data_IF_117136018972
#
_entry.id   IF_117136018972
#
_cell.length_a   1.000
_cell.length_b   1.000
_cell.length_c   1.000
_cell.angle_alpha   90.00
_cell.angle_beta   90.00
_cell.angle_gamma   90.00
#
_symmetry.space_group_name_H-M   'P 1'
#
loop_
_entity.id
_entity.type
_entity.pdbx_description
1 polymer ?
#
# COMPACT_ATOMS: atom_id res chain seq x y z
N UNK A 1 -68.22 -30.95 -35.27
CA UNK A 1 -66.93 -30.65 -34.89
C UNK A 1 -66.27 -29.72 -34.28
N UNK A 2 -65.34 -29.79 -33.20
CA UNK A 2 -64.43 -29.28 -32.54
C UNK A 2 -64.17 -27.91 -32.55
N UNK A 3 -64.03 -27.05 -31.60
CA UNK A 3 -63.49 -27.21 -30.26
C UNK A 3 -62.69 -25.65 -29.88
N UNK A 4 -63.02 -25.20 -28.32
CA UNK A 4 -62.06 -25.47 -27.04
C UNK A 4 -60.95 -23.98 -27.69
N UNK A 5 -61.29 -22.93 -27.38
CA UNK A 5 -60.74 -22.39 -25.98
C UNK A 5 -59.15 -21.89 -25.74
N UNK A 6 -59.07 -20.74 -25.20
CA UNK A 6 -57.70 -20.13 -23.77
C UNK A 6 -57.01 -19.48 -24.99
N UNK A 7 -57.38 -17.65 -24.72
CA UNK A 7 -56.67 -17.12 -23.47
C UNK A 7 -55.13 -17.46 -22.98
N UNK A 8 -53.97 -16.95 -24.01
CA UNK A 8 -52.68 -16.39 -23.54
C UNK A 8 -52.22 -15.55 -23.70
N UNK A 9 -52.75 -14.33 -23.28
CA UNK A 9 -52.07 -13.10 -21.99
C UNK A 9 -50.70 -13.82 -22.60
N UNK A 10 -49.86 -12.96 -23.39
CA UNK A 10 -48.63 -12.85 -23.54
C UNK A 10 -47.96 -11.62 -22.81
N UNK A 11 -47.28 -11.97 -21.25
CA UNK A 11 -47.03 -10.76 -20.61
C UNK A 11 -45.30 -10.47 -20.59
N UNK A 12 -45.33 -9.66 -21.13
CA UNK A 12 -44.27 -8.58 -21.37
C UNK A 12 -43.78 -8.35 -20.23
N UNK A 13 -43.08 -9.21 -19.70
CA UNK A 13 -41.89 -9.10 -18.80
C UNK A 13 -40.90 -8.14 -19.07
N UNK A 14 -41.11 -7.22 -18.73
CA UNK A 14 -39.75 -6.02 -18.78
C UNK A 14 -39.04 -6.03 -17.25
N UNK A 15 -38.28 -7.44 -17.19
CA UNK A 15 -37.52 -7.21 -16.24
C UNK A 15 -36.70 -6.26 -16.44
N UNK A 16 -36.41 -5.07 -15.42
CA UNK A 16 -35.87 -3.99 -15.19
C UNK A 16 -34.25 -4.87 -14.40
N UNK A 17 -33.31 -4.97 -15.74
CA UNK A 17 -32.16 -5.27 -15.31
C UNK A 17 -31.28 -4.76 -14.24
N UNK A 18 -31.84 -4.21 -13.17
CA UNK A 18 -30.53 -3.60 -12.42
C UNK A 18 -29.63 -4.29 -12.32
N UNK A 19 -28.41 -3.37 -12.65
CA UNK A 19 -27.09 -3.57 -12.47
C UNK A 19 -26.83 -4.00 -11.40
N UNK A 20 -26.43 -5.72 -11.06
CA UNK A 20 -25.82 -5.99 -9.80
C UNK A 20 -24.52 -5.80 -9.60
N UNK A 21 -24.32 -4.07 -8.72
CA UNK A 21 -22.83 -3.34 -8.62
C UNK A 21 -22.19 -4.69 -7.77
N UNK A 22 -21.50 -5.40 -8.31
CA UNK A 22 -20.76 -5.58 -7.35
C UNK A 22 -19.80 -5.17 -5.75
N UNK A 23 -19.99 -5.50 -4.89
CA UNK A 23 -19.35 -4.63 -4.02
C UNK A 23 -17.77 -4.43 -4.46
N UNK A 24 -17.49 -3.24 -4.94
CA UNK A 24 -16.31 -2.95 -4.87
C UNK A 24 -15.59 -2.69 -3.42
N UNK A 25 -14.54 -3.59 -3.85
CA UNK A 25 -14.17 -3.58 -1.72
C UNK A 25 -12.75 -2.70 -2.25
N UNK A 26 -12.44 -1.40 -2.44
CA UNK A 26 -11.81 -0.66 -2.82
C UNK A 26 -11.91 0.66 -1.94
N UNK A 27 -10.79 0.30 -1.30
CA UNK A 27 -10.99 2.22 -0.28
C UNK A 27 -10.02 2.97 -1.43
N UNK A 28 -10.87 4.02 -1.57
CA UNK A 28 -10.53 5.09 -2.50
C UNK A 28 -10.35 6.71 -2.15
N UNK A 29 -9.14 7.24 -2.36
CA UNK A 29 -8.72 8.72 -1.80
C UNK A 29 -8.24 9.38 -3.29
N UNK A 30 -8.78 10.70 -2.94
CA UNK A 30 -8.44 12.16 -4.36
C UNK A 30 -7.25 12.88 -3.57
N UNK A 31 -6.79 12.32 -2.26
CA UNK A 31 -5.46 13.35 -1.39
C UNK A 31 -4.48 12.08 -1.07
N UNK A 32 -3.49 12.82 -0.65
CA UNK A 32 -2.04 12.24 0.09
C UNK A 32 -2.64 11.67 1.48
N UNK A 33 -2.59 11.04 2.19
CA UNK A 33 -2.36 10.83 3.73
C UNK A 33 -1.65 11.90 4.17
N UNK A 34 -1.67 12.77 5.35
CA UNK A 34 -0.97 13.80 5.77
C UNK A 34 0.09 13.01 6.63
N UNK A 35 1.59 13.53 6.73
CA UNK A 35 2.52 13.14 7.17
C UNK A 35 2.66 13.50 8.47
N UNK A 36 1.89 12.59 9.03
CA UNK A 36 1.22 12.68 10.79
C UNK A 36 1.04 11.59 11.10
N UNK A 37 1.32 11.58 12.90
CA UNK A 37 0.91 10.21 13.24
C UNK A 37 -0.62 10.17 12.93
N UNK A 38 -1.25 11.57 13.02
CA UNK A 38 -2.78 11.15 12.94
C UNK A 38 -3.15 10.09 11.75
N UNK A 39 -2.22 11.20 10.28
CA UNK A 39 -2.31 10.51 9.32
C UNK A 39 -2.27 9.51 8.74
N UNK A 40 -1.12 8.69 9.71
CA UNK A 40 -0.76 7.23 9.52
C UNK A 40 -1.84 6.47 10.13
N UNK A 41 -2.38 6.42 11.18
CA UNK A 41 -3.30 5.75 11.94
C UNK A 41 -4.87 6.23 11.31
N UNK A 42 -5.08 7.01 10.60
CA UNK A 42 -6.76 7.41 9.90
C UNK A 42 -6.50 6.94 8.39
N UNK A 43 -5.25 7.74 8.10
CA UNK A 43 -5.42 8.00 5.69
C UNK A 43 -4.75 7.15 5.52
N UNK A 44 -3.29 6.56 5.52
CA UNK A 44 -2.54 5.04 5.66
C UNK A 44 -3.17 4.15 5.52
N UNK A 45 -2.56 3.97 3.44
CA UNK A 45 -3.34 2.34 3.54
C UNK A 45 -2.09 1.28 3.59
N UNK A 46 -3.01 0.49 4.33
CA UNK A 46 -2.17 -0.75 5.17
C UNK A 46 -1.87 -2.18 3.85
N UNK A 47 -0.82 -2.48 3.98
CA UNK A 47 -0.39 -4.00 3.28
C UNK A 47 0.27 -4.73 3.88
N UNK A 48 -0.23 -6.50 3.88
CA UNK A 48 0.67 -7.17 4.73
C UNK A 48 0.68 -8.61 4.10
N UNK A 49 1.83 -9.87 4.53
CA UNK A 49 2.04 -10.90 3.93
C UNK A 49 1.34 -11.44 5.42
N UNK A 50 1.39 -11.22 6.82
CA UNK A 50 1.06 -12.10 7.74
C UNK A 50 2.51 -11.62 8.36
N UNK A 51 3.37 -11.76 8.15
CA UNK A 51 4.47 -11.58 8.61
C UNK A 51 4.84 -9.68 8.83
N UNK A 52 5.28 -9.52 7.28
CA UNK A 52 5.80 -8.23 6.98
C UNK A 52 4.79 -7.41 6.66
N UNK A 53 4.49 -6.16 7.06
CA UNK A 53 3.29 -5.13 7.15
C UNK A 53 4.22 -3.48 6.37
N UNK A 54 3.15 -2.72 6.01
CA UNK A 54 3.56 -1.54 5.32
C UNK A 54 2.17 -0.56 5.03
N UNK A 55 2.51 1.12 5.39
CA UNK A 55 1.37 1.83 5.41
C UNK A 55 1.83 2.44 4.73
N UNK A 56 1.16 2.75 3.50
CA UNK A 56 1.75 3.76 2.29
C UNK A 56 0.93 5.26 2.30
N UNK A 57 1.53 6.00 2.37
CA UNK A 57 0.65 7.64 2.22
C UNK A 57 0.84 8.26 1.25
N UNK A 58 1.50 7.95 0.08
CA UNK A 58 0.76 7.91 -1.38
C UNK A 58 1.29 9.94 -1.42
N UNK A 59 2.41 10.18 -0.71
CA UNK A 59 2.62 11.64 -1.13
C UNK A 59 3.63 11.74 -2.71
N UNK A 60 4.05 12.42 -3.05
CA UNK A 60 4.04 13.39 -4.66
C UNK A 60 5.54 13.03 -4.66
N UNK A 61 5.74 14.54 -3.80
CA UNK A 61 7.40 14.48 -4.19
C UNK A 61 8.15 14.08 -2.77
N UNK A 62 8.12 13.76 -1.81
CA UNK A 62 9.00 12.90 -0.66
C UNK A 62 7.65 12.16 0.02
N UNK A 63 8.13 11.00 -0.37
CA UNK A 63 6.94 9.62 0.51
C UNK A 63 7.43 8.92 1.03
N UNK A 64 6.55 8.09 1.90
CA UNK A 64 7.21 7.06 2.66
C UNK A 64 6.03 5.47 2.72
N UNK A 65 7.06 4.73 2.74
CA UNK A 65 6.11 3.20 3.19
C UNK A 65 7.53 2.78 4.14
N UNK A 66 6.15 3.30 5.54
CA UNK A 66 6.73 2.82 6.30
C UNK A 66 6.34 1.13 6.38
N UNK A 67 6.77 0.75 7.05
CA UNK A 67 7.03 -1.04 7.32
C UNK A 67 7.74 -1.64 8.49
N UNK A 68 7.24 -2.64 8.77
CA UNK A 68 7.14 -3.64 9.93
C UNK A 68 7.25 -5.06 10.10
N UNK A 69 7.59 -5.26 11.27
CA UNK A 69 7.99 -7.22 11.45
C UNK A 69 7.34 -7.61 12.52
N UNK A 70 6.51 -8.68 12.51
CA UNK A 70 5.58 -9.12 13.59
C UNK A 70 6.17 -9.62 14.55
N UNK A 71 7.48 -9.76 14.52
CA UNK A 71 8.26 -10.65 15.67
C UNK A 71 9.50 -8.99 16.54
N UNK A 72 9.61 -8.18 15.97
CA UNK A 72 10.07 -6.60 16.32
C UNK A 72 9.44 -6.37 17.84
N UNK A 73 10.05 -6.91 18.96
CA UNK A 73 9.09 -6.40 20.55
C UNK A 73 10.42 -6.42 21.21
N UNK A 74 10.33 -5.40 21.87
CA UNK A 74 11.46 -5.02 23.36
C UNK A 74 11.07 -6.25 24.62
N UNK A 75 11.86 -6.25 25.31
CA UNK A 75 10.46 -7.01 26.45
C UNK A 75 12.02 -8.01 27.08
N UNK A 76 11.92 -8.52 27.58
CA UNK A 76 12.42 -9.91 28.04
C UNK A 76 11.50 -11.40 29.30
N UNK A 77 12.57 -12.09 29.76
CA UNK A 77 12.02 -13.13 31.00
C UNK A 77 10.94 -12.56 31.58
N UNK A 78 11.74 -10.92 32.31
CA UNK A 78 11.97 -10.21 33.12
C UNK A 78 10.69 -9.39 33.46
N UNK A 79 11.18 -8.93 31.73
CA UNK A 79 9.78 -7.46 31.66
C UNK A 79 8.80 -7.47 30.14
N UNK A 80 7.75 -7.62 30.72
CA UNK A 80 7.18 -7.41 29.49
C UNK A 80 7.37 -6.00 28.58
N UNK A 81 7.21 -6.33 27.31
CA UNK A 81 7.81 -5.39 26.26
C UNK A 81 6.95 -4.58 25.25
N UNK A 82 6.81 -4.37 24.54
CA UNK A 82 6.05 -3.59 23.70
C UNK A 82 6.67 -3.84 21.87
N UNK A 83 5.41 -3.79 21.16
CA UNK A 83 5.49 -3.99 19.78
C UNK A 83 6.58 -2.70 19.24
N UNK A 84 7.85 -2.65 18.20
CA UNK A 84 7.92 -1.57 17.81
C UNK A 84 8.02 -1.47 16.39
N UNK A 85 7.93 0.16 15.89
CA UNK A 85 8.03 -0.07 14.29
C UNK A 85 9.37 -0.10 13.94
N UNK A 86 9.70 -1.02 12.98
CA UNK A 86 10.99 -0.92 12.26
C UNK A 86 11.81 0.22 11.25
N UNK A 87 10.98 1.10 10.93
CA UNK A 87 11.46 1.79 10.10
C UNK A 87 10.81 2.38 8.94
N UNK A 88 10.97 2.82 8.19
CA UNK A 88 10.62 4.20 6.77
C UNK A 88 11.49 4.02 5.56
N UNK A 89 11.29 3.30 4.39
CA UNK A 89 11.61 3.71 3.11
C UNK A 89 11.26 4.65 2.86
N UNK A 90 11.92 5.95 2.41
CA UNK A 90 11.41 7.25 1.89
C UNK A 90 12.04 7.64 0.38
N UNK A 91 10.94 7.70 -0.24
CA UNK A 91 11.24 7.79 -1.48
C UNK A 91 11.46 9.51 -1.98
N UNK A 92 12.49 10.34 -2.62
CA UNK A 92 11.94 11.56 -2.87
C UNK A 92 12.32 11.81 -4.41
N UNK A 93 11.58 12.56 -4.86
CA UNK A 93 11.87 13.06 -6.28
C UNK A 93 11.94 14.33 -6.58
N UNK A 94 12.95 14.45 -7.59
CA UNK A 94 13.67 15.51 -7.80
C UNK A 94 12.30 16.11 -8.61
N UNK A 95 12.84 17.56 -8.91
CA UNK A 95 11.62 18.09 -9.65
C UNK A 95 9.83 17.77 -9.28
N UNK A 96 9.95 17.17 -8.03
CA UNK A 96 8.15 17.05 -8.08
C UNK A 96 7.41 17.84 -7.29
N UNK A 97 7.76 19.25 -7.55
CA UNK A 97 7.05 20.09 -6.17
C UNK A 97 6.12 21.17 -7.46
N UNK A 98 5.76 20.34 -8.53
CA UNK A 98 5.15 21.62 -9.59
C UNK A 98 3.24 20.80 -9.06
N UNK A 99 2.77 21.45 -9.89
CA UNK A 99 1.12 21.26 -10.33
C UNK A 99 0.85 19.98 -10.15
N UNK A 100 -0.07 19.07 -9.63
CA UNK A 100 -0.39 17.78 -9.68
C UNK A 100 -2.02 17.96 -10.16
N UNK A 101 -2.42 17.02 -11.09
CA UNK A 101 -3.63 16.68 -11.36
C UNK A 101 -4.23 15.24 -11.06
N UNK A 102 -5.16 15.03 -11.68
CA UNK A 102 -5.73 13.51 -11.84
C UNK A 102 -5.44 12.61 -10.36
N UNK A 103 -5.03 13.03 -9.18
CA UNK A 103 -4.46 12.24 -8.39
C UNK A 103 -5.69 11.41 -7.46
N UNK A 104 -5.12 9.67 -7.43
CA UNK A 104 -6.07 8.70 -6.47
C UNK A 104 -5.18 7.65 -6.32
N UNK A 105 -5.36 7.62 -4.74
CA UNK A 105 -4.81 6.76 -4.15
C UNK A 105 -6.07 5.80 -3.81
N UNK A 106 -5.54 4.18 -3.58
CA UNK A 106 -6.60 3.30 -3.25
C UNK A 106 -5.80 2.36 -2.65
N UNK A 107 -7.03 1.29 -2.21
CA UNK A 107 -6.23 0.05 -2.06
C UNK A 107 -7.46 -0.84 -1.99
N UNK A 108 -7.24 -2.01 -3.08
CA UNK A 108 -8.06 -3.19 -3.47
C UNK A 108 -7.52 -3.97 -2.60
N UNK A 109 -8.52 -4.24 -1.57
CA UNK A 109 -8.74 -5.10 -0.42
C UNK A 109 -8.80 -6.74 -1.15
N UNK A 110 -9.38 -6.63 -2.83
CA UNK A 110 -9.85 -8.17 -2.93
C UNK A 110 -8.22 -8.85 -3.68
N UNK A 111 -7.44 -7.15 -4.33
CA UNK A 111 -5.96 -7.95 -4.35
C UNK A 111 -5.38 -7.84 -4.00
N UNK A 112 -5.57 -7.36 -2.76
CA UNK A 112 -4.38 -6.73 -1.65
C UNK A 112 -3.57 -5.93 -2.59
N UNK A 113 -4.07 -4.82 -3.57
CA UNK A 113 -2.75 -4.12 -4.00
C UNK A 113 -3.08 -2.86 -3.73
N UNK A 114 -1.95 -1.82 -3.50
CA UNK A 114 -2.25 -0.68 -2.81
C UNK A 114 -1.64 0.04 -4.60
N UNK A 115 -2.37 1.15 -4.53
CA UNK A 115 -1.80 1.74 -6.04
C UNK A 115 -1.95 3.43 -5.66
N UNK A 116 -1.13 3.97 -6.17
CA UNK A 116 -1.61 5.83 -6.54
C UNK A 116 -1.46 5.59 -8.08
N UNK A 117 -2.19 6.75 -8.17
CA UNK A 117 -1.81 7.52 -9.56
C UNK A 117 -1.92 8.78 -9.43
N UNK A 118 -1.02 9.85 -10.98
CA UNK A 118 -1.32 11.17 -10.65
C UNK A 118 -0.44 11.68 -12.28
N UNK A 119 -1.32 12.81 -12.52
CA UNK A 119 -0.25 13.31 -13.62
C UNK A 119 0.00 14.65 -13.22
N UNK A 120 1.54 15.16 -13.36
CA UNK A 120 2.26 16.18 -13.35
C UNK A 120 3.12 16.29 -14.40
N UNK A 121 3.38 17.60 -15.03
CA UNK A 121 4.28 18.08 -16.58
C UNK A 121 3.96 17.67 -17.53
N UNK A 122 2.38 16.69 -17.80
CA UNK A 122 2.39 15.93 -18.90
C UNK A 122 2.39 14.61 -18.68
N UNK A 123 3.59 14.10 -17.60
CA UNK A 123 3.59 12.39 -17.23
C UNK A 123 2.03 11.98 -16.56
N UNK A 124 1.22 10.82 -16.50
CA UNK A 124 1.37 10.19 -15.70
C UNK A 124 2.23 8.98 -15.23
N UNK A 125 2.12 9.25 -13.41
CA UNK A 125 2.57 8.08 -12.63
C UNK A 125 1.99 7.44 -12.17
N UNK A 126 2.69 6.22 -11.80
CA UNK A 126 1.87 4.77 -10.95
C UNK A 126 2.49 4.40 -9.90
N UNK A 127 2.33 4.38 -8.75
CA UNK A 127 2.66 3.39 -7.72
C UNK A 127 1.93 2.04 -7.63
N UNK A 128 2.59 1.31 -7.20
CA UNK A 128 1.91 0.17 -6.70
C UNK A 128 2.65 -0.52 -5.80
N UNK A 129 2.26 -1.05 -4.39
CA UNK A 129 2.77 -1.81 -3.80
C UNK A 129 1.83 -3.33 -3.31
N UNK A 130 2.40 -4.39 -3.11
CA UNK A 130 2.22 -5.27 -2.72
C UNK A 130 2.83 -6.20 -1.67
N UNK A 131 2.59 -6.23 -0.24
CA UNK A 131 3.06 -7.43 0.49
C UNK A 131 2.79 -9.07 0.09
N UNK A 132 4.16 -9.52 -0.47
CA UNK A 132 4.27 -10.85 -0.84
C UNK A 132 4.10 -12.31 0.45
N UNK A 133 2.88 -12.73 0.41
CA UNK A 133 3.04 -13.96 1.36
C UNK A 133 4.58 -15.10 1.18
N UNK A 134 4.06 -15.49 -0.40
CA UNK A 134 4.72 -16.32 -0.70
C UNK A 134 6.57 -16.14 -0.92
N UNK A 135 6.74 -14.89 -1.58
CA UNK A 135 7.84 -14.59 -1.81
C UNK A 135 8.37 -13.96 -0.51
N UNK A 136 7.97 -13.80 0.38
CA UNK A 136 8.30 -13.15 1.90
C UNK A 136 9.15 -11.35 1.63
N UNK A 137 8.40 -10.91 0.46
CA UNK A 137 8.77 -9.49 0.25
C UNK A 137 7.71 -8.32 0.71
N UNK A 138 7.64 -7.16 0.87
CA UNK A 138 7.17 -5.95 0.30
C UNK A 138 7.59 -5.77 -1.13
N UNK A 139 6.71 -5.39 -2.42
CA UNK A 139 7.48 -5.06 -3.16
C UNK A 139 6.52 -3.88 -3.63
N UNK A 140 7.25 -2.68 -3.81
CA UNK A 140 6.82 -1.30 -4.58
C UNK A 140 7.38 -0.83 -6.08
N UNK A 141 6.63 -0.78 -6.59
CA UNK A 141 6.65 -0.63 -8.31
C UNK A 141 6.44 0.97 -8.59
N UNK A 142 7.52 1.44 -9.20
CA UNK A 142 7.39 3.06 -9.67
C UNK A 142 7.17 3.14 -11.02
N UNK A 143 6.42 3.44 -12.08
CA UNK A 143 6.20 3.46 -13.35
C UNK A 143 6.06 4.87 -13.86
N UNK A 144 6.19 5.00 -14.84
CA UNK A 144 5.34 6.25 -15.85
C UNK A 144 5.14 6.14 -17.02
N UNK A 145 4.22 6.70 -17.77
CA UNK A 145 4.43 6.24 -19.16
C UNK A 145 5.27 6.92 -20.34
N UNK A 146 6.15 8.11 -19.49
CA UNK A 146 7.14 8.51 -20.28
C UNK A 146 8.57 7.58 -19.61
N UNK A 147 9.55 7.34 -20.50
CA UNK A 147 11.23 6.81 -20.01
C UNK A 147 11.52 7.93 -19.31
N UNK A 148 12.52 7.27 -18.61
CA UNK A 148 13.22 8.13 -17.92
C UNK A 148 12.54 9.59 -17.03
N UNK A 149 11.24 9.63 -16.62
CA UNK A 149 10.56 10.45 -15.92
C UNK A 149 10.56 10.32 -14.25
N UNK A 150 11.52 9.41 -13.63
CA UNK A 150 11.91 8.97 -12.50
C UNK A 150 12.86 9.51 -12.06
N UNK A 151 13.51 10.99 -11.30
CA UNK A 151 14.56 11.01 -10.75
C UNK A 151 14.30 11.05 -9.31
N UNK A 152 15.47 10.91 -8.72
CA UNK A 152 15.64 10.68 -7.09
C UNK A 152 16.03 10.01 -6.69
N UNK A 153 15.85 9.81 -4.79
CA UNK A 153 16.86 9.36 -3.61
C UNK A 153 15.61 8.27 -2.99
N UNK A 154 15.91 7.27 -2.55
CA UNK A 154 16.07 5.85 -2.24
C UNK A 154 16.61 6.16 -1.17
N UNK A 155 16.02 6.11 0.58
CA UNK A 155 16.88 5.98 1.66
C UNK A 155 16.05 5.08 2.65
N UNK A 156 16.50 4.62 3.55
CA UNK A 156 16.25 3.49 4.14
C UNK A 156 16.29 4.24 5.76
N UNK A 157 15.31 4.44 6.31
CA UNK A 157 15.68 4.82 8.28
C UNK A 157 15.08 4.18 9.01
N UNK A 158 16.01 3.94 9.89
CA UNK A 158 15.39 3.21 11.52
C UNK A 158 15.44 3.84 12.10
N UNK A 159 14.58 3.13 13.26
CA UNK A 159 14.35 3.86 14.76
C UNK A 159 14.92 3.06 16.11
N UNK A 160 15.67 2.23 16.05
CA UNK A 160 16.33 1.45 16.46
C UNK A 160 17.92 2.15 16.83
N UNK A 161 18.38 2.56 16.23
CA UNK A 161 19.96 2.93 15.98
C UNK A 161 20.39 1.78 15.05
N UNK A 162 20.46 1.04 14.10
CA UNK A 162 20.73 0.41 13.19
C UNK A 162 21.68 1.18 12.57
N UNK A 163 22.85 0.58 12.24
CA UNK A 163 23.78 0.77 11.32
C UNK A 163 23.75 0.81 9.83
N UNK A 164 23.60 1.45 9.31
CA UNK A 164 22.88 1.69 7.64
C UNK A 164 24.03 1.67 6.80
N UNK A 165 24.15 0.90 5.67
CA UNK A 165 24.92 0.76 4.51
C UNK A 165 24.19 0.78 3.15
N UNK A 166 24.83 1.47 2.23
CA UNK A 166 24.37 1.48 0.47
C UNK A 166 25.47 0.73 -0.06
N UNK A 167 25.28 -0.35 -1.24
CA UNK A 167 26.10 -1.01 -2.04
C UNK A 167 25.07 -0.69 -3.40
N UNK A 168 25.21 -0.85 -4.47
CA UNK A 168 24.65 -0.40 -5.76
C UNK A 168 23.34 -0.26 -5.66
N UNK A 169 22.80 -1.45 -5.64
CA UNK A 169 21.58 -2.01 -5.68
C UNK A 169 20.53 -2.18 -4.32
N UNK A 170 21.74 -2.06 -2.96
CA UNK A 170 20.74 -3.11 -1.82
C UNK A 170 20.77 -1.32 -0.56
N UNK A 171 20.47 -1.17 0.04
CA UNK A 171 20.28 -0.46 1.42
C UNK A 171 20.33 -1.42 2.27
N UNK A 172 21.01 -1.33 3.48
CA UNK A 172 20.38 -2.55 4.67
C UNK A 172 20.95 -1.53 6.21
N UNK A 173 20.13 -1.84 6.79
CA UNK A 173 20.10 -1.72 8.22
C UNK A 173 20.05 -2.91 8.91
N UNK A 174 21.03 -3.53 9.81
CA UNK A 174 21.90 -3.83 10.52
C UNK A 174 21.67 -3.45 12.26
N UNK A 175 20.81 -4.06 13.05
CA UNK A 175 21.24 -3.89 14.29
C UNK A 175 21.28 -5.46 15.32
N UNK A 176 21.96 -5.41 16.32
CA UNK A 176 21.02 -6.19 17.23
C UNK A 176 19.55 -5.89 17.53
N UNK A 177 18.86 -6.91 17.51
CA UNK A 177 16.76 -6.55 18.50
C UNK A 177 17.30 -5.58 19.83
N UNK A 178 16.48 -5.33 19.91
CA UNK A 178 16.19 -4.25 21.26
C UNK A 178 16.11 -5.45 22.46
N UNK A 179 15.50 -6.39 22.33
CA UNK A 179 15.87 -7.97 23.21
C UNK A 179 16.99 -8.54 22.65
N UNK A 180 17.36 -8.86 23.87
CA UNK A 180 18.76 -10.13 24.10
C UNK A 180 17.82 -10.99 23.53
N UNK A 181 18.17 -12.03 22.96
CA UNK A 181 17.41 -13.12 22.35
C UNK A 181 17.00 -14.30 23.05
N UNK A 182 16.49 -14.37 23.73
CA UNK A 182 16.09 -15.52 24.66
C UNK A 182 15.81 -17.00 24.04
N UNK A 183 17.29 -17.45 23.85
CA UNK A 183 17.35 -18.91 23.18
C UNK A 183 16.43 -19.68 23.20
N UNK A 184 15.65 -19.89 22.60
CA UNK A 184 14.27 -20.75 22.62
C UNK A 184 15.04 -22.28 23.23
N UNK A 185 14.54 -22.53 24.40
CA UNK A 185 15.11 -23.92 24.80
C UNK A 185 13.66 -25.18 24.20
#
# INVERSE_FOLDING_TARGET
MMRSRHLLRAALLACLALPLHAAELVLRYAAPAPDTPQGWGQQALPIGNGRLGAMLFGQVARDRLQFNDITLWTGDTKAMGAFQPFGDVVLTLDGADGPVSDYRRELDIGRALNRLSYAQAGVRFTREAIASNPAQVIAWRLSADRPGSYNGRIALTDRHGASLSAASQALTALNEAPCRSVSAM
#
